data_IF_971864142835
#
_entry.id   IF_971864142835
#
_cell.length_a   1.000
_cell.length_b   1.000
_cell.length_c   1.000
_cell.angle_alpha   90.00
_cell.angle_beta   90.00
_cell.angle_gamma   90.00
#
_symmetry.space_group_name_H-M   'P 1'
#
loop_
_entity.id
_entity.type
_entity.pdbx_description
1 polymer ?
#
# COMPACT_ATOMS: atom_id res chain seq x y z
N UNK A 1 0.49 -24.27 19.73
CA UNK A 1 0.12 -22.82 21.09
C UNK A 1 -0.72 -21.83 19.93
N UNK A 2 0.00 -21.30 18.70
CA UNK A 2 -0.18 -20.42 17.77
C UNK A 2 -2.05 -21.19 16.96
N UNK A 3 -2.23 -22.16 16.73
CA UNK A 3 -3.32 -22.51 16.48
C UNK A 3 -4.33 -22.42 17.46
N UNK A 4 -4.44 -22.09 18.91
CA UNK A 4 -5.06 -22.54 19.89
C UNK A 4 -5.93 -20.83 19.61
N UNK A 5 -4.96 -20.09 20.00
CA UNK A 5 -5.35 -18.38 20.39
C UNK A 5 -5.87 -18.16 18.59
N UNK A 6 -5.37 -18.52 17.77
CA UNK A 6 -6.58 -17.73 16.08
C UNK A 6 -7.62 -18.64 16.47
N UNK A 7 -7.95 -19.87 16.46
CA UNK A 7 -9.36 -20.03 16.95
C UNK A 7 -9.99 -19.41 17.85
N UNK A 8 -9.90 -19.07 18.64
CA UNK A 8 -10.33 -18.60 19.55
C UNK A 8 -10.80 -16.98 19.21
N UNK A 9 -10.16 -16.23 18.26
CA UNK A 9 -10.39 -15.15 17.49
C UNK A 9 -11.34 -15.63 17.00
N UNK A 10 -11.20 -17.08 15.60
CA UNK A 10 -11.98 -17.05 14.96
C UNK A 10 -13.95 -17.20 15.50
N UNK A 11 -13.71 -17.58 16.63
CA UNK A 11 -14.85 -18.02 17.78
C UNK A 11 -15.56 -16.58 18.14
N UNK A 12 -14.84 -15.52 18.00
CA UNK A 12 -15.39 -14.15 18.92
C UNK A 12 -15.30 -13.30 17.10
N UNK A 13 -16.54 -13.55 16.36
CA UNK A 13 -16.78 -12.77 15.59
C UNK A 13 -16.59 -11.19 15.37
N UNK A 14 -15.67 -10.64 13.97
CA UNK A 14 -14.91 -9.57 13.76
C UNK A 14 -15.12 -8.43 14.49
N UNK A 15 -14.05 -7.82 15.68
CA UNK A 15 -14.73 -6.68 16.46
C UNK A 15 -15.17 -5.41 15.82
N UNK A 16 -15.55 -4.48 16.32
CA UNK A 16 -16.41 -3.26 15.50
C UNK A 16 -15.03 -2.64 14.67
N UNK A 17 -14.28 -2.28 15.37
CA UNK A 17 -13.40 -1.56 14.18
C UNK A 17 -12.60 -2.51 13.05
N UNK A 18 -12.75 -3.52 12.82
CA UNK A 18 -12.38 -4.49 12.14
C UNK A 18 -13.51 -4.59 10.71
N UNK A 19 -14.40 -4.68 11.72
CA UNK A 19 -16.09 -4.87 10.54
C UNK A 19 -16.29 -3.02 9.71
N UNK A 20 -15.60 -2.17 10.67
CA UNK A 20 -16.10 -0.99 10.13
C UNK A 20 -14.63 -0.18 8.94
N UNK A 21 -13.25 -1.04 9.12
CA UNK A 21 -12.66 -0.41 8.62
C UNK A 21 -12.32 0.29 7.46
N UNK A 22 -13.30 0.15 6.58
CA UNK A 22 -13.51 0.67 5.22
C UNK A 22 -13.80 2.22 5.37
N UNK A 23 -14.90 2.32 6.71
CA UNK A 23 -15.48 3.69 7.16
C UNK A 23 -14.28 4.33 7.62
N UNK A 24 -13.25 4.18 8.77
CA UNK A 24 -12.26 4.32 9.02
C UNK A 24 -11.36 4.97 8.12
N UNK A 25 -11.09 4.08 7.22
CA UNK A 25 -10.22 4.03 6.00
C UNK A 25 -10.27 5.50 5.61
N UNK A 26 -12.19 6.34 4.92
CA UNK A 26 -12.99 6.67 4.33
C UNK A 26 -12.35 8.08 5.14
N UNK A 27 -12.54 8.28 6.39
CA UNK A 27 -12.11 8.99 7.37
C UNK A 27 -10.87 9.82 7.49
N UNK A 28 -10.16 9.05 7.15
CA UNK A 28 -8.71 8.93 7.44
C UNK A 28 -8.18 9.89 6.12
N UNK A 29 -8.27 9.40 5.09
CA UNK A 29 -8.44 10.16 3.62
C UNK A 29 -8.80 11.24 3.80
N UNK A 30 -9.99 11.63 4.05
CA UNK A 30 -10.78 13.14 4.08
C UNK A 30 -10.03 13.79 5.41
N UNK A 31 -9.58 13.53 6.19
CA UNK A 31 -8.69 14.06 7.30
C UNK A 31 -7.90 14.84 7.14
N UNK A 32 -7.09 13.62 6.08
CA UNK A 32 -5.49 13.93 5.64
C UNK A 32 -5.67 15.10 4.32
N UNK A 33 -6.79 14.87 3.49
CA UNK A 33 -6.66 15.95 2.84
C UNK A 33 -7.29 17.25 3.32
N UNK A 34 -8.14 17.09 4.36
CA UNK A 34 -8.22 18.62 4.54
C UNK A 34 -7.33 19.27 5.94
N UNK A 35 -6.53 18.66 6.60
CA UNK A 35 -5.16 18.92 7.03
C UNK A 35 -3.87 19.44 6.39
N UNK A 36 -3.86 18.66 4.85
CA UNK A 36 -3.33 19.19 3.82
C UNK A 36 -3.53 20.77 3.33
N UNK A 37 -4.52 20.81 3.17
CA UNK A 37 -5.22 22.30 2.94
C UNK A 37 -4.98 23.08 3.60
N UNK A 38 -5.39 23.19 5.43
CA UNK A 38 -5.46 23.87 5.58
C UNK A 38 -4.16 24.63 6.56
N UNK A 39 -3.55 23.47 6.46
CA UNK A 39 -1.93 23.27 7.05
C UNK A 39 -0.55 23.12 6.42
N UNK A 40 -0.74 23.83 4.61
CA UNK A 40 0.39 23.79 4.07
C UNK A 40 1.92 23.41 4.59
N UNK A 41 2.33 23.97 6.02
CA UNK A 41 3.38 24.04 6.06
C UNK A 41 3.40 22.39 7.15
N UNK A 42 2.27 21.92 7.57
CA UNK A 42 2.41 20.54 8.07
C UNK A 42 2.76 19.30 6.93
N UNK A 43 2.50 19.81 6.00
CA UNK A 43 2.26 18.80 4.59
C UNK A 43 3.57 18.81 3.99
N UNK A 44 4.40 20.18 4.05
CA UNK A 44 5.88 20.58 3.43
C UNK A 44 6.98 19.95 4.54
N UNK A 45 6.34 20.07 5.94
CA UNK A 45 7.51 19.09 6.79
C UNK A 45 7.70 17.98 6.50
N UNK A 46 6.49 17.48 6.43
CA UNK A 46 6.00 15.82 5.71
C UNK A 46 7.00 15.17 5.25
N UNK A 47 7.10 15.95 3.68
CA UNK A 47 7.63 15.86 2.64
C UNK A 47 9.07 16.14 2.56
N UNK A 48 9.69 17.15 3.67
CA UNK A 48 10.96 17.06 3.96
C UNK A 48 11.29 16.32 4.54
N UNK A 49 10.81 15.27 5.59
CA UNK A 49 11.02 14.34 5.94
C UNK A 49 11.24 13.18 4.82
N UNK A 50 11.71 12.98 3.92
CA UNK A 50 12.28 12.16 2.98
C UNK A 50 14.19 12.20 2.85
N UNK A 51 14.32 11.08 2.29
CA UNK A 51 15.76 11.18 2.03
C UNK A 51 16.07 11.30 1.10
N UNK A 52 16.58 12.41 0.22
CA UNK A 52 16.53 12.93 -1.08
C UNK A 52 18.14 11.99 -1.64
N UNK A 53 18.20 11.94 -2.52
CA UNK A 53 18.77 11.53 -3.87
C UNK A 53 18.67 12.32 -5.07
N UNK A 54 19.97 13.19 -4.80
CA UNK A 54 20.23 14.51 -6.06
C UNK A 54 19.13 15.25 -5.17
N UNK A 55 18.18 16.14 -6.27
CA UNK A 55 16.98 17.02 -5.84
C UNK A 55 15.71 15.86 -6.12
N UNK A 56 15.69 14.40 -6.01
CA UNK A 56 14.88 13.57 -6.08
C UNK A 56 14.10 13.41 -4.76
N UNK A 57 13.25 13.75 -3.78
CA UNK A 57 12.88 12.72 -2.79
C UNK A 57 12.33 11.30 -2.89
N UNK A 58 13.49 10.14 -2.60
CA UNK A 58 13.38 9.52 -3.01
C UNK A 58 12.40 8.32 -1.65
N UNK A 59 12.53 8.51 -0.53
CA UNK A 59 11.75 7.42 0.39
C UNK A 59 11.38 8.63 1.68
N UNK A 60 10.28 8.74 1.88
CA UNK A 60 9.50 9.25 2.92
C UNK A 60 9.82 8.54 4.55
N UNK A 61 10.62 8.89 5.09
CA UNK A 61 11.18 8.74 6.54
C UNK A 61 9.56 8.12 7.03
N UNK A 62 8.53 9.08 7.23
CA UNK A 62 7.58 8.73 8.07
C UNK A 62 6.92 7.20 7.36
N UNK A 63 6.88 7.21 5.93
CA UNK A 63 5.90 6.36 5.36
C UNK A 63 6.46 4.67 5.29
N UNK A 64 7.91 5.04 5.67
CA UNK A 64 8.61 3.85 5.31
C UNK A 64 8.97 3.28 7.04
N UNK A 65 8.91 3.96 7.97
CA UNK A 65 8.34 3.30 9.21
C UNK A 65 7.46 2.79 9.91
N UNK A 66 6.28 3.43 9.30
CA UNK A 66 5.06 2.68 8.87
C UNK A 66 5.22 1.65 8.09
N UNK A 67 5.13 1.71 6.86
CA UNK A 67 5.54 0.35 6.35
C UNK A 67 6.34 -0.62 6.78
N UNK A 68 7.44 -0.68 7.45
CA UNK A 68 8.47 -1.61 8.20
C UNK A 68 7.63 -1.73 9.60
N UNK A 69 6.70 -1.42 9.79
CA UNK A 69 5.73 -1.85 11.05
C UNK A 69 4.71 -2.64 10.85
N UNK A 70 4.12 -2.53 9.55
CA UNK A 70 3.42 -3.20 8.91
C UNK A 70 4.09 -4.78 8.41
N UNK A 71 5.36 -4.43 7.74
CA UNK A 71 5.80 -5.65 7.26
C UNK A 71 6.69 -6.57 8.23
N UNK A 72 7.22 -6.08 9.52
CA UNK A 72 7.84 -6.53 10.27
C UNK A 72 6.80 -8.29 10.98
N UNK A 73 5.49 -7.94 11.54
CA UNK A 73 4.35 -8.80 11.83
C UNK A 73 4.35 -9.51 11.02
N UNK A 74 4.25 -9.72 9.50
CA UNK A 74 3.97 -10.97 8.67
C UNK A 74 5.50 -11.29 8.23
N UNK A 75 6.46 -10.73 8.62
CA UNK A 75 7.82 -11.88 8.53
C UNK A 75 8.40 -12.51 9.35
N UNK A 76 7.98 -11.94 10.50
CA UNK A 76 8.35 -13.03 12.06
C UNK A 76 7.57 -13.99 12.43
N UNK A 77 6.20 -13.68 11.18
CA UNK A 77 5.24 -15.08 11.51
C UNK A 77 5.30 -16.05 10.85
N UNK A 78 6.50 -15.66 9.38
CA UNK A 78 6.59 -16.69 8.43
C UNK A 78 7.44 -18.41 8.89
N UNK A 79 6.52 -19.05 9.19
CA UNK A 79 7.42 -20.09 9.47
C UNK A 79 7.99 -20.88 7.94
N UNK A 80 9.77 -21.30 7.87
CA UNK A 80 10.40 -21.05 7.30
C UNK A 80 10.16 -22.95 6.19
N UNK A 81 9.78 -23.56 7.00
CA UNK A 81 9.63 -24.53 6.26
C UNK A 81 8.37 -24.98 5.63
N UNK A 82 7.09 -24.23 5.79
CA UNK A 82 5.89 -23.91 4.53
C UNK A 82 6.70 -23.13 3.64
N UNK A 83 7.58 -21.93 3.83
CA UNK A 83 7.89 -21.51 2.92
C UNK A 83 8.93 -22.41 1.76
N UNK A 84 9.52 -23.39 2.48
CA UNK A 84 10.09 -24.44 1.56
C UNK A 84 9.55 -25.41 0.82
N UNK A 85 8.10 -25.81 1.57
CA UNK A 85 7.16 -26.61 0.97
C UNK A 85 6.38 -25.79 -0.13
N UNK A 86 5.99 -24.97 -0.21
CA UNK A 86 6.02 -23.92 -1.09
C UNK A 86 6.68 -23.24 -2.59
N UNK A 87 7.89 -23.50 -2.21
CA UNK A 87 8.78 -23.79 -3.14
C UNK A 87 8.88 -25.32 -4.01
N UNK A 88 8.36 -26.19 -3.64
CA UNK A 88 8.42 -27.40 -4.22
C UNK A 88 7.05 -27.48 -4.98
N UNK A 89 5.91 -26.00 -4.48
CA UNK A 89 4.35 -26.39 -5.79
C UNK A 89 4.81 -25.02 -6.51
N UNK A 90 5.89 -25.14 -7.19
CA UNK A 90 6.43 -23.95 -7.90
C UNK A 90 5.67 -23.21 -9.18
N UNK A 91 4.21 -24.28 -9.39
CA UNK A 91 2.65 -24.13 -10.71
C UNK A 91 2.11 -23.09 -9.81
N UNK A 92 1.06 -23.53 -8.55
CA UNK A 92 0.56 -22.24 -7.99
C UNK A 92 1.55 -21.10 -7.36
N UNK A 93 2.78 -21.01 -6.89
CA UNK A 93 3.64 -20.12 -6.48
C UNK A 93 3.93 -19.52 -7.72
N UNK A 94 4.53 -19.83 -8.53
CA UNK A 94 5.24 -19.09 -10.23
C UNK A 94 3.72 -18.30 -11.06
N UNK A 95 2.24 -18.85 -10.89
CA UNK A 95 1.13 -17.99 -11.45
C UNK A 95 0.99 -16.89 -10.49
N UNK A 96 1.16 -17.04 -9.46
CA UNK A 96 1.03 -15.87 -8.19
C UNK A 96 2.07 -14.15 -8.43
N UNK A 97 3.16 -15.05 -8.61
CA UNK A 97 4.51 -14.40 -9.12
C UNK A 97 4.11 -13.67 -10.32
N UNK A 98 3.90 -14.20 -11.39
CA UNK A 98 3.69 -13.29 -12.66
C UNK A 98 2.73 -12.90 -12.43
N UNK A 99 1.19 -13.28 -11.84
CA UNK A 99 0.59 -12.14 -12.06
C UNK A 99 0.34 -10.90 -11.12
N UNK A 100 1.51 -10.84 -10.01
CA UNK A 100 2.14 -9.92 -9.20
C UNK A 100 3.00 -9.19 -9.95
N UNK A 101 4.24 -9.49 -10.18
CA UNK A 101 4.83 -8.94 -11.03
C UNK A 101 4.91 -8.58 -12.51
N UNK A 102 4.34 -9.38 -13.48
CA UNK A 102 4.06 -9.00 -14.63
C UNK A 102 2.79 -8.63 -14.77
N UNK A 103 1.22 -9.12 -14.87
CA UNK A 103 0.57 -8.55 -14.63
C UNK A 103 0.07 -7.18 -13.85
N UNK A 104 0.33 -7.33 -12.70
CA UNK A 104 -0.11 -5.63 -12.01
C UNK A 104 0.67 -5.07 -12.49
N UNK A 105 1.35 -4.75 -12.14
CA UNK A 105 2.34 -3.14 -12.74
C UNK A 105 1.88 -2.68 -14.50
N UNK A 106 2.11 -3.55 -15.43
CA UNK A 106 1.26 -2.64 -16.26
C UNK A 106 -0.31 -2.77 -16.66
N UNK A 107 -0.87 -3.91 -15.59
CA UNK A 107 -2.41 -2.98 -15.40
C UNK A 107 -2.74 -2.42 -14.77
N UNK A 108 -1.54 -1.62 -13.67
CA UNK A 108 -1.93 -0.37 -12.81
C UNK A 108 -1.61 0.51 -13.51
N UNK A 109 -0.19 -0.04 -14.58
CA UNK A 109 0.14 1.68 -16.06
C UNK A 109 -0.93 2.08 -16.63
N UNK A 110 -1.65 0.70 -17.84
CA UNK A 110 -2.64 1.12 -18.44
C UNK A 110 -4.04 1.47 -17.96
N UNK A 111 -4.42 1.40 -16.57
CA UNK A 111 -5.52 2.38 -15.99
C UNK A 111 -5.42 3.99 -15.83
N UNK A 112 -3.77 3.83 -15.15
CA UNK A 112 -3.67 5.39 -14.80
C UNK A 112 -3.51 6.08 -16.37
N UNK A 113 -2.77 5.17 -17.46
CA UNK A 113 -2.65 6.00 -18.34
C UNK A 113 -4.06 6.50 -19.23
N UNK A 114 -4.96 5.51 -18.83
CA UNK A 114 -6.28 5.96 -19.65
C UNK A 114 -7.08 6.59 -18.81
N UNK A 115 -7.19 6.46 -17.73
CA UNK A 115 -8.01 7.76 -16.82
C UNK A 115 -6.93 8.99 -16.65
N UNK A 116 -6.10 9.12 -16.44
CA UNK A 116 -4.96 10.46 -15.83
C UNK A 116 -4.65 11.28 -17.99
N UNK A 117 -4.42 10.43 -18.73
CA UNK A 117 -3.72 10.29 -20.52
C UNK A 117 -5.12 10.95 -20.73
N UNK A 118 -5.74 9.84 -20.97
CA UNK A 118 -7.03 9.92 -21.73
C UNK A 118 -8.42 10.85 -21.25
N UNK A 119 -9.15 9.89 -20.04
CA UNK A 119 -10.73 10.33 -19.45
C UNK A 119 -10.62 11.62 -18.99
N UNK A 120 -9.24 12.19 -18.08
CA UNK A 120 -9.28 13.40 -17.53
C UNK A 120 -8.57 14.36 -17.68
N UNK A 121 -7.96 14.14 -19.01
CA UNK A 121 -6.71 14.99 -19.87
C UNK A 121 -7.53 16.46 -19.96
N UNK A 122 -8.82 16.31 -20.12
CA UNK A 122 -9.59 17.61 -20.40
C UNK A 122 -9.76 18.52 -19.02
N UNK A 123 -9.65 17.82 -18.02
CA UNK A 123 -10.14 18.12 -16.47
C UNK A 123 -9.02 18.62 -15.61
N UNK A 124 -7.86 17.57 -15.48
CA UNK A 124 -6.70 18.25 -14.85
C UNK A 124 -5.63 19.01 -15.68
N UNK A 125 -5.90 19.04 -17.04
CA UNK A 125 -4.66 20.15 -17.92
C UNK A 125 -3.66 18.96 -17.83
N UNK A 126 -2.67 18.99 -19.00
CA UNK A 126 -1.62 18.82 -19.73
C UNK A 126 0.01 19.12 -18.26
N UNK A 127 -0.48 19.91 -17.44
CA UNK A 127 0.60 20.17 -16.39
C UNK A 127 0.47 19.36 -15.29
N UNK A 128 -0.44 18.27 -15.59
CA UNK A 128 -0.99 17.07 -14.58
C UNK A 128 -0.04 15.95 -14.76
N UNK A 129 -0.04 15.76 -16.08
CA UNK A 129 0.51 14.20 -16.50
C UNK A 129 2.33 14.82 -16.91
N UNK A 130 2.98 14.06 -16.07
CA UNK A 130 4.28 13.53 -16.50
C UNK A 130 4.50 12.84 -17.68
N UNK A 131 4.84 13.44 -18.72
CA UNK A 131 5.40 13.53 -19.78
C UNK A 131 6.43 12.74 -20.05
N UNK A 132 6.70 11.19 -20.14
CA UNK A 132 8.03 10.66 -20.60
C UNK A 132 8.74 11.26 -21.54
#
# INVERSE_FOLDING_TARGET
MATETERIEEARGLGFFEKYLYIWVILCIVAGIILGKVAPGVAKYLDGLAIYVGEAPVVSIPIAICHFFMMYPIMVKIDFGEVIKAGKSGKPVGLTLFVNWAIKPFTMYAIALFFLGTAFYGLIGPEAIDHV
#
